data_IF_867531001540
#
_entry.id   IF_867531001540
#
_cell.length_a   1.000
_cell.length_b   1.000
_cell.length_c   1.000
_cell.angle_alpha   90.00
_cell.angle_beta   90.00
_cell.angle_gamma   90.00
#
_symmetry.space_group_name_H-M   'P 1'
#
loop_
_entity.id
_entity.type
_entity.pdbx_description
1 polymer ?
#
# COMPACT_ATOMS: atom_id res chain seq x y z
N UNK A 1 -14.27 -0.76 24.62
CA UNK A 1 -14.11 0.30 24.04
C UNK A 1 -13.63 1.14 24.69
N UNK A 2 -12.30 1.56 25.09
CA UNK A 2 -11.76 2.71 26.36
C UNK A 2 -10.42 2.57 26.73
N UNK A 3 -9.70 2.19 25.48
CA UNK A 3 -8.43 2.29 25.74
C UNK A 3 -7.77 3.85 24.58
N UNK A 4 -8.39 4.13 23.93
CA UNK A 4 -8.41 5.33 23.61
C UNK A 4 -8.36 6.76 24.12
N UNK A 5 -9.02 6.74 25.46
CA UNK A 5 -9.17 8.58 25.81
C UNK A 5 -8.05 8.24 26.92
N UNK A 6 -7.24 7.34 27.76
CA UNK A 6 -6.05 7.04 28.15
C UNK A 6 -4.97 7.99 27.74
N UNK A 7 -4.12 8.51 26.50
CA UNK A 7 -3.52 8.60 26.00
C UNK A 7 -3.86 10.56 25.60
N UNK A 8 -4.80 10.69 25.63
CA UNK A 8 -5.54 12.05 25.58
C UNK A 8 -5.60 12.89 26.90
N UNK A 9 -6.39 12.15 28.04
CA UNK A 9 -5.82 12.65 29.52
C UNK A 9 -4.29 13.36 30.09
N UNK A 10 -3.12 12.31 29.75
CA UNK A 10 -2.20 12.71 29.86
C UNK A 10 -1.14 13.67 29.71
N UNK A 11 -1.58 14.41 29.02
CA UNK A 11 -0.49 15.96 27.99
C UNK A 11 -0.75 16.89 28.90
N UNK A 12 -1.90 17.20 29.81
CA UNK A 12 -2.09 18.20 30.71
C UNK A 12 -1.42 18.86 31.68
N UNK A 13 -0.41 17.48 32.21
CA UNK A 13 -0.24 17.77 33.34
C UNK A 13 1.95 18.20 33.24
N UNK A 14 2.41 19.17 32.96
CA UNK A 14 3.78 19.08 32.39
C UNK A 14 3.99 20.55 31.32
N UNK A 15 3.45 21.26 32.22
CA UNK A 15 3.86 22.65 31.24
C UNK A 15 5.14 23.15 31.68
N UNK A 16 6.60 21.97 31.20
CA UNK A 16 7.81 23.05 31.47
C UNK A 16 8.13 23.27 29.94
N UNK A 17 8.64 24.52 29.53
CA UNK A 17 9.69 24.70 28.67
C UNK A 17 10.70 24.31 27.90
N UNK A 18 10.27 23.27 26.94
CA UNK A 18 11.51 22.86 26.07
C UNK A 18 10.96 22.60 24.88
N UNK A 19 11.70 23.28 23.91
CA UNK A 19 11.72 23.64 22.43
C UNK A 19 11.01 21.82 21.79
N UNK A 20 9.84 22.32 20.94
CA UNK A 20 9.27 21.13 20.33
C UNK A 20 10.42 21.36 18.95
N UNK A 21 10.83 20.53 18.60
CA UNK A 21 11.70 20.84 17.06
C UNK A 21 10.92 21.29 16.26
N UNK A 22 11.23 22.33 15.32
CA UNK A 22 10.40 23.00 14.50
C UNK A 22 10.44 21.99 13.08
N UNK A 23 11.65 21.23 13.03
CA UNK A 23 11.40 20.02 11.90
C UNK A 23 10.37 18.76 11.95
N UNK A 24 9.90 18.61 13.35
CA UNK A 24 8.97 17.44 13.47
C UNK A 24 7.62 18.54 13.61
N UNK A 25 7.23 19.35 13.77
CA UNK A 25 6.03 20.19 13.24
C UNK A 25 5.91 20.05 11.92
N UNK A 26 7.49 20.63 10.86
CA UNK A 26 7.10 20.52 9.85
C UNK A 26 7.04 19.41 8.59
N UNK A 27 7.41 18.15 9.37
CA UNK A 27 7.61 17.06 9.04
C UNK A 27 5.59 16.58 8.96
N UNK A 28 5.63 16.74 10.19
CA UNK A 28 3.71 16.22 10.58
C UNK A 28 2.99 16.70 9.32
N UNK A 29 3.46 17.68 9.04
CA UNK A 29 2.51 19.19 8.17
C UNK A 29 2.74 18.33 6.78
N UNK A 30 4.05 17.99 6.61
CA UNK A 30 4.54 17.73 5.07
C UNK A 30 2.82 15.97 4.71
N UNK A 31 3.40 15.49 5.57
CA UNK A 31 2.45 14.50 5.42
C UNK A 31 1.28 14.79 5.34
N UNK A 32 0.89 15.19 6.35
CA UNK A 32 -0.59 15.85 6.05
C UNK A 32 -1.10 16.57 4.62
N UNK A 33 0.14 17.52 3.76
CA UNK A 33 -0.41 18.04 2.92
C UNK A 33 -0.26 16.82 2.12
N UNK A 34 0.84 15.75 1.80
CA UNK A 34 0.55 14.57 0.63
C UNK A 34 -0.45 14.03 0.39
N UNK A 35 -0.80 13.12 1.92
CA UNK A 35 -2.26 12.84 2.51
C UNK A 35 -3.44 13.97 2.14
N UNK A 36 -3.74 14.73 1.79
CA UNK A 36 -4.65 16.37 2.02
C UNK A 36 -4.50 16.45 0.24
N UNK A 37 -3.59 16.07 -0.49
CA UNK A 37 -3.45 16.74 -1.62
C UNK A 37 -3.83 15.22 -2.57
N UNK A 38 -3.20 14.02 -2.26
CA UNK A 38 -3.83 13.12 -3.21
C UNK A 38 -5.18 12.47 -2.16
N UNK A 39 -5.71 12.62 -1.47
CA UNK A 39 -7.29 12.73 -0.88
C UNK A 39 -7.80 13.50 -2.05
N UNK A 40 -7.53 14.77 -2.17
CA UNK A 40 -8.45 15.73 -3.04
C UNK A 40 -8.40 15.79 -5.02
N UNK A 41 -6.98 15.21 -4.76
CA UNK A 41 -7.22 14.43 -6.35
C UNK A 41 -7.57 13.10 -6.36
N UNK A 42 -7.97 12.53 -5.67
CA UNK A 42 -8.92 11.04 -5.88
C UNK A 42 -9.92 11.25 -6.11
N UNK A 43 -10.40 12.64 -5.18
CA UNK A 43 -11.80 13.20 -5.13
C UNK A 43 -12.16 13.29 -6.39
N UNK A 44 -11.52 14.12 -6.87
CA UNK A 44 -11.84 15.60 -8.08
C UNK A 44 -11.14 14.83 -9.62
N UNK A 45 -10.40 13.96 -9.78
CA UNK A 45 -10.53 13.00 -10.78
C UNK A 45 -10.22 11.32 -10.72
N UNK A 46 -10.93 10.79 -11.76
CA UNK A 46 -10.91 9.84 -11.39
C UNK A 46 -9.53 8.88 -12.36
N UNK A 47 -9.12 9.60 -12.35
CA UNK A 47 -8.01 8.41 -12.97
C UNK A 47 -7.64 7.24 -12.60
N UNK A 48 -7.39 7.40 -11.30
CA UNK A 48 -6.45 6.85 -10.28
C UNK A 48 -7.09 5.51 -10.01
N UNK A 49 -8.61 6.43 -9.47
CA UNK A 49 -9.39 5.32 -9.08
C UNK A 49 -9.75 4.12 -10.31
N UNK A 50 -10.12 4.30 -11.16
CA UNK A 50 -9.92 3.78 -12.60
C UNK A 50 -9.19 2.71 -12.76
N UNK A 51 -8.11 3.10 -12.79
CA UNK A 51 -6.58 2.40 -13.00
C UNK A 51 -6.82 1.31 -11.98
N UNK A 52 -7.27 1.78 -10.66
CA UNK A 52 -7.08 0.78 -9.79
C UNK A 52 -8.13 -0.26 -9.77
N UNK A 53 -9.21 0.25 -10.01
CA UNK A 53 -10.54 -0.23 -10.36
C UNK A 53 -10.06 -1.83 -11.32
N UNK A 54 -9.87 -0.77 -12.54
CA UNK A 54 -9.87 -2.27 -14.03
C UNK A 54 -8.22 -3.20 -13.27
N UNK A 55 -7.12 -2.56 -12.81
CA UNK A 55 -6.32 -3.76 -12.04
C UNK A 55 -6.81 -4.60 -11.12
N UNK A 56 -7.65 -4.24 -10.25
CA UNK A 56 -8.47 -5.04 -9.45
C UNK A 56 -8.77 -5.96 -10.04
N UNK A 57 -9.82 -5.36 -11.49
CA UNK A 57 -10.53 -6.29 -11.64
C UNK A 57 -10.36 -7.67 -12.86
N UNK A 58 -9.15 -7.16 -13.43
CA UNK A 58 -8.04 -8.43 -14.41
C UNK A 58 -7.77 -8.88 -13.57
N UNK A 59 -7.02 -8.59 -12.38
CA UNK A 59 -6.13 -9.96 -11.41
C UNK A 59 -7.44 -10.57 -10.62
N UNK A 60 -8.46 -10.11 -10.39
CA UNK A 60 -9.68 -10.63 -9.79
C UNK A 60 -10.61 -11.83 -11.21
N UNK A 61 -10.43 -11.60 -12.16
CA UNK A 61 -11.07 -12.55 -13.54
C UNK A 61 -10.10 -13.70 -13.50
N UNK A 62 -8.42 -13.24 -13.48
CA UNK A 62 -7.26 -13.71 -13.67
C UNK A 62 -7.68 -14.95 -12.99
N UNK A 63 -7.25 -14.72 -11.76
CA UNK A 63 -7.29 -15.63 -10.51
C UNK A 63 -8.24 -15.99 -10.10
N UNK A 64 -9.30 -16.30 -10.90
CA UNK A 64 -10.66 -16.21 -10.34
C UNK A 64 -10.56 -17.80 -9.78
N UNK A 65 -9.79 -19.17 -10.01
CA UNK A 65 -9.83 -20.32 -9.79
C UNK A 65 -8.63 -20.80 -9.07
N UNK A 66 -7.78 -19.88 -8.79
CA UNK A 66 -6.58 -19.65 -8.03
C UNK A 66 -7.03 -20.32 -6.77
N UNK A 67 -6.50 -20.86 -5.99
CA UNK A 67 -5.91 -20.90 -4.65
C UNK A 67 -5.50 -20.55 -3.61
N UNK A 68 -4.12 -19.96 -4.46
CA UNK A 68 -3.51 -19.20 -4.11
C UNK A 68 -2.74 -17.98 -4.41
N UNK A 69 -2.89 -16.73 -4.32
CA UNK A 69 -2.62 -15.50 -4.95
C UNK A 69 -1.50 -14.43 -4.07
N UNK A 70 -0.44 -14.31 -5.08
CA UNK A 70 0.42 -13.91 -4.54
C UNK A 70 0.77 -12.20 -5.75
N UNK A 71 0.48 -11.20 -4.84
CA UNK A 71 0.26 -9.59 -5.31
C UNK A 71 1.68 -9.25 -4.97
N UNK A 72 2.76 -8.65 -6.17
CA UNK A 72 3.74 -8.03 -5.53
C UNK A 72 3.24 -6.36 -6.26
N UNK A 73 3.04 -6.00 -5.27
CA UNK A 73 2.77 -3.86 -5.68
C UNK A 73 4.07 -2.85 -5.61
N UNK A 74 4.30 -2.14 -6.94
CA UNK A 74 5.12 -1.38 -7.05
C UNK A 74 4.57 -0.01 -6.81
N UNK A 75 4.88 0.18 -5.06
CA UNK A 75 4.47 1.80 -4.71
C UNK A 75 2.87 1.71 -4.12
N UNK A 76 3.01 0.77 -3.36
CA UNK A 76 1.56 0.42 -2.51
C UNK A 76 1.70 1.83 -1.62
N UNK A 77 0.57 2.77 -2.31
CA UNK A 77 0.32 4.02 -1.51
C UNK A 77 -0.40 4.07 -0.46
N UNK A 78 -1.32 3.43 -1.10
CA UNK A 78 -2.59 3.28 0.61
C UNK A 78 -3.04 1.90 0.39
N UNK A 79 -4.08 1.27 0.73
CA UNK A 79 -4.50 -0.08 1.04
C UNK A 79 -5.66 0.05 -0.14
N UNK A 80 -6.39 1.10 -0.67
CA UNK A 80 -7.81 0.95 -1.10
C UNK A 80 -8.01 0.13 -1.52
N UNK A 81 -6.87 -0.01 -2.91
CA UNK A 81 -7.49 -0.65 -3.76
C UNK A 81 -7.20 -2.61 -3.41
N UNK A 82 -6.35 -2.25 -2.51
CA UNK A 82 -6.51 -4.07 -2.41
C UNK A 82 -7.75 -4.31 -1.30
N UNK A 83 -8.38 -3.42 -0.52
CA UNK A 83 -9.55 -3.65 0.20
C UNK A 83 -11.04 -3.97 -0.58
N UNK A 84 -10.95 -2.95 -2.00
CA UNK A 84 -12.09 -3.42 -2.59
C UNK A 84 -11.60 -4.83 -3.57
N UNK A 85 -10.57 -5.22 -3.88
CA UNK A 85 -9.94 -6.41 -4.31
C UNK A 85 -10.44 -7.61 -3.47
N UNK A 86 -10.03 -7.76 -2.01
CA UNK A 86 -10.04 -8.91 -0.88
C UNK A 86 -12.13 -8.80 -1.32
N UNK A 87 -12.61 -7.84 -0.52
CA UNK A 87 -14.21 -7.83 -0.54
C UNK A 87 -14.65 -9.16 -2.23
N UNK A 88 -13.91 -8.18 -3.45
CA UNK A 88 -14.55 -9.02 -4.49
C UNK A 88 -14.37 -10.70 -4.44
N UNK A 89 -13.02 -10.87 -4.10
CA UNK A 89 -12.50 -12.34 -3.89
C UNK A 89 -13.16 -12.92 -2.98
N UNK A 90 -13.49 -12.27 -1.21
CA UNK A 90 -14.08 -12.91 -0.91
C UNK A 90 -15.70 -13.42 -1.09
N UNK A 91 -16.11 -13.05 -1.81
CA UNK A 91 -17.24 -13.31 -2.45
C UNK A 91 -17.76 -14.74 -3.38
N UNK A 92 -16.27 -15.13 -3.57
CA UNK A 92 -16.39 -16.52 -4.69
C UNK A 92 -17.19 -17.51 -4.00
N UNK A 93 -17.70 -18.42 -5.17
CA UNK A 93 -18.59 -18.98 -4.36
C UNK A 93 -17.87 -20.24 -3.79
N UNK A 94 -16.59 -20.66 -4.54
CA UNK A 94 -15.24 -21.46 -3.87
C UNK A 94 -14.98 -20.75 -2.60
N UNK A 95 -14.39 -21.23 -1.72
CA UNK A 95 -13.06 -21.18 -0.69
C UNK A 95 -12.47 -19.74 -0.86
N UNK A 96 -12.44 -18.87 -0.10
CA UNK A 96 -11.60 -17.75 -0.31
C UNK A 96 -10.14 -18.02 -0.36
N UNK A 97 -9.31 -17.86 -1.48
CA UNK A 97 -8.24 -17.70 -1.67
C UNK A 97 -7.27 -17.17 -0.46
N UNK A 98 -5.92 -18.12 -0.43
CA UNK A 98 -4.96 -17.36 0.27
C UNK A 98 -4.25 -16.21 -0.39
N UNK A 99 -4.08 -15.30 0.12
CA UNK A 99 -3.58 -13.74 -0.28
C UNK A 99 -2.30 -13.28 0.19
N UNK A 100 -1.05 -13.24 -0.72
CA UNK A 100 -0.16 -12.79 -0.04
C UNK A 100 0.30 -11.17 -0.63
N UNK A 101 0.38 -10.60 0.17
CA UNK A 101 0.94 -9.03 -0.63
C UNK A 101 1.98 -8.61 -0.46
N UNK A 102 3.17 -8.79 -1.53
CA UNK A 102 4.52 -7.89 -1.13
C UNK A 102 4.33 -6.24 -1.34
N UNK A 103 4.78 -5.32 -1.08
CA UNK A 103 4.90 -4.10 -1.01
C UNK A 103 6.05 -3.59 -1.00
N UNK A 104 6.22 -2.83 -2.85
CA UNK A 104 7.78 -2.47 -2.88
C UNK A 104 7.20 -1.11 -2.91
N UNK A 105 8.14 -0.02 -1.84
CA UNK A 105 7.93 0.95 -2.14
C UNK A 105 9.23 1.81 -2.47
N UNK A 106 9.48 3.00 -3.47
CA UNK A 106 10.55 4.05 -3.29
C UNK A 106 11.21 4.19 -2.01
N UNK A 107 12.45 3.85 -1.58
CA UNK A 107 13.51 4.30 -0.26
C UNK A 107 12.96 5.53 -0.49
N UNK A 108 11.91 6.60 0.47
CA UNK A 108 11.94 8.11 0.56
C UNK A 108 13.59 8.51 1.46
N UNK A 109 14.21 9.10 1.05
CA UNK A 109 15.42 9.47 2.11
C UNK A 109 15.21 9.92 3.34
N UNK A 110 13.90 10.90 3.40
CA UNK A 110 12.94 11.65 4.60
C UNK A 110 12.56 10.92 5.48
N UNK A 111 11.86 9.88 5.57
CA UNK A 111 10.33 9.14 5.53
C UNK A 111 11.14 7.73 6.21
N UNK A 112 10.11 7.75 7.71
CA UNK A 112 10.20 6.87 8.49
C UNK A 112 9.14 5.90 7.41
N UNK A 113 9.82 4.53 7.14
CA UNK A 113 9.45 4.10 6.06
C UNK A 113 8.30 2.52 6.19
N UNK A 114 8.78 2.73 7.75
CA UNK A 114 8.39 1.29 8.42
C UNK A 114 7.10 1.47 9.18
N UNK A 115 7.17 2.58 9.49
CA UNK A 115 6.09 3.07 10.63
C UNK A 115 4.44 2.61 9.88
N UNK A 116 4.78 3.60 8.56
CA UNK A 116 3.73 3.74 7.55
C UNK A 116 3.36 2.28 6.74
N UNK A 117 4.24 1.49 6.62
CA UNK A 117 3.81 0.24 6.42
C UNK A 117 3.48 -0.99 6.94
N UNK A 118 3.88 -0.85 8.73
CA UNK A 118 3.25 -1.57 9.45
C UNK A 118 1.81 -1.15 9.96
N UNK A 119 1.45 0.20 9.79
CA UNK A 119 0.39 0.46 9.66
C UNK A 119 -1.21 0.00 9.03
N UNK A 120 -0.40 0.28 7.72
CA UNK A 120 -1.09 -0.13 6.51
C UNK A 120 -1.24 -2.09 6.57
N UNK A 121 -0.06 -2.21 6.69
CA UNK A 121 -0.16 -4.09 7.23
C UNK A 121 -0.97 -4.52 8.32
N UNK A 122 -1.35 -3.69 9.37
CA UNK A 122 -1.90 -3.88 10.39
C UNK A 122 -3.76 -3.62 9.58
N UNK A 123 -3.80 -2.24 9.12
CA UNK A 123 -5.49 -2.43 8.81
C UNK A 123 -5.73 -3.15 7.70
N UNK A 124 -4.91 -3.48 6.81
CA UNK A 124 -5.26 -4.27 5.69
C UNK A 124 -5.56 -5.85 6.56
N UNK A 125 -4.30 -6.47 7.42
CA UNK A 125 -4.77 -7.59 8.36
C UNK A 125 -6.26 -7.67 8.67
N UNK A 126 -6.41 -6.38 9.92
CA UNK A 126 -7.83 -6.29 10.32
C UNK A 126 -9.46 -6.62 9.09
N UNK A 127 -8.98 -5.82 8.26
CA UNK A 127 -9.98 -6.03 7.00
C UNK A 127 -9.87 -7.54 6.42
N UNK A 128 -9.03 -8.12 6.61
CA UNK A 128 -8.87 -9.25 6.05
C UNK A 128 -9.13 -10.50 7.15
N UNK A 129 -9.44 -9.88 8.17
CA UNK A 129 -9.41 -10.87 9.08
C UNK A 129 -10.84 -11.11 9.42
N UNK A 130 -11.68 -10.03 8.78
CA UNK A 130 -13.24 -9.82 8.54
C UNK A 130 -13.69 -10.71 7.56
N UNK A 131 -13.40 -10.86 6.80
CA UNK A 131 -13.56 -11.61 5.26
C UNK A 131 -13.21 -12.92 5.21
N UNK A 132 -12.94 -13.92 6.31
CA UNK A 132 -12.05 -14.93 6.33
C UNK A 132 -10.99 -15.18 5.11
N UNK A 133 -9.91 -14.60 5.16
CA UNK A 133 -9.26 -14.61 4.00
C UNK A 133 -7.75 -14.99 4.74
N UNK A 134 -7.34 -16.24 4.49
CA UNK A 134 -5.89 -15.81 4.93
C UNK A 134 -4.93 -14.92 4.34
N UNK A 135 -4.01 -14.74 5.43
CA UNK A 135 -3.59 -13.13 4.28
C UNK A 135 -2.15 -12.99 5.32
N UNK A 136 -1.11 -12.93 4.22
CA UNK A 136 0.28 -12.49 4.42
C UNK A 136 0.78 -11.13 3.57
N UNK A 137 1.26 -10.28 4.62
CA UNK A 137 1.78 -8.83 4.01
C UNK A 137 2.88 -8.97 4.57
N UNK A 138 4.13 -8.67 3.34
CA UNK A 138 5.40 -7.55 3.71
C UNK A 138 5.84 -6.62 3.23
N UNK A 139 6.34 -5.84 3.36
CA UNK A 139 7.38 -4.65 2.63
C UNK A 139 8.29 -5.37 2.40
N UNK A 140 9.35 -5.00 1.29
CA UNK A 140 10.44 -5.92 1.57
C UNK A 140 11.23 -4.94 0.15
N UNK A 141 12.46 -5.22 0.31
CA UNK A 141 13.52 -4.35 -0.76
C UNK A 141 13.40 -5.50 -2.44
N UNK A 142 13.45 -4.74 -3.36
CA UNK A 142 13.24 -5.55 -4.24
C UNK A 142 14.22 -7.07 -4.52
N UNK A 143 15.31 -6.71 -3.68
CA UNK A 143 16.77 -7.92 -3.69
C UNK A 143 16.05 -8.98 -2.79
N UNK A 144 15.02 -8.72 -1.62
CA UNK A 144 14.92 -9.46 -1.01
C UNK A 144 13.17 -10.54 -1.34
N UNK A 145 13.32 -10.17 -2.77
CA UNK A 145 11.88 -10.81 -3.14
C UNK A 145 11.70 -12.55 -3.33
N UNK A 146 11.23 -12.96 -2.59
CA UNK A 146 10.96 -14.53 -2.75
C UNK A 146 9.08 -14.62 -3.62
N UNK A 147 9.45 -15.61 -5.11
CA UNK A 147 8.66 -15.80 -6.07
C UNK A 147 8.62 -17.59 -5.21
N UNK A 148 7.17 -17.63 -4.47
CA UNK A 148 6.99 -19.32 -4.01
C UNK A 148 6.00 -19.97 -5.65
N UNK A 149 6.67 -21.20 -5.51
CA UNK A 149 6.29 -21.96 -6.70
C UNK A 149 4.42 -22.41 -6.31
N UNK A 150 3.70 -22.33 -7.43
CA UNK A 150 2.05 -22.96 -6.82
C UNK A 150 1.28 -21.87 -6.12
N UNK A 151 1.72 -20.44 -6.56
CA UNK A 151 0.80 -19.35 -6.45
C UNK A 151 0.66 -18.60 -7.58
N UNK A 152 -0.60 -18.13 -7.48
CA UNK A 152 -0.79 -17.71 -8.75
C UNK A 152 -0.11 -16.08 -8.88
N UNK A 153 0.96 -15.34 -9.52
CA UNK A 153 1.49 -14.64 -9.11
C UNK A 153 1.06 -13.16 -10.36
N UNK A 154 0.65 -12.38 -9.45
CA UNK A 154 0.62 -10.95 -10.33
C UNK A 154 1.02 -9.90 -9.92
N UNK A 155 1.51 -8.99 -10.74
CA UNK A 155 2.39 -7.89 -10.60
C UNK A 155 1.70 -6.77 -11.24
N UNK A 156 1.81 -5.56 -10.14
CA UNK A 156 1.07 -4.38 -10.46
C UNK A 156 1.82 -3.43 -10.06
N UNK A 157 2.05 -2.53 -11.18
CA UNK A 157 2.88 -1.36 -11.74
C UNK A 157 2.04 -0.05 -12.22
N UNK A 158 1.22 0.64 -11.11
CA UNK A 158 0.94 1.71 -11.35
C UNK A 158 1.61 2.82 -11.51
N UNK A 159 1.45 3.88 -12.00
CA UNK A 159 2.13 4.89 -12.77
C UNK A 159 3.46 5.57 -12.13
N UNK A 160 4.73 3.94 -12.02
CA UNK A 160 5.57 3.96 -11.58
C UNK A 160 6.91 3.97 -12.24
N UNK A 161 6.72 3.49 -13.48
CA UNK A 161 7.30 3.54 -14.94
C UNK A 161 7.63 4.84 -15.38
N UNK A 162 7.50 5.91 -14.80
CA UNK A 162 7.57 7.38 -14.83
C UNK A 162 8.75 7.90 -14.37
N UNK A 163 8.96 6.63 -13.68
CA UNK A 163 10.65 7.10 -12.68
C UNK A 163 11.65 6.39 -13.47
N UNK A 164 11.50 5.25 -14.13
CA UNK A 164 12.44 4.79 -14.98
C UNK A 164 12.90 5.62 -16.01
N UNK A 165 13.67 5.93 -16.42
CA UNK A 165 14.16 7.04 -17.66
C UNK A 165 13.72 6.30 -19.06
N UNK A 166 13.49 6.85 -20.03
CA UNK A 166 13.27 6.17 -21.57
C UNK A 166 13.78 6.78 -22.47
N UNK A 167 13.47 6.84 -23.70
CA UNK A 167 14.32 7.25 -25.14
C UNK A 167 14.47 8.46 -24.56
N UNK A 168 13.68 9.37 -24.15
CA UNK A 168 14.25 10.69 -23.77
C UNK A 168 15.50 11.36 -23.06
N UNK A 169 15.73 10.55 -22.27
CA UNK A 169 16.73 10.72 -21.36
C UNK A 169 18.04 9.73 -21.95
N UNK A 170 17.90 8.37 -22.16
CA UNK A 170 18.76 7.65 -22.72
C UNK A 170 18.79 7.13 -24.14
N UNK A 171 19.71 6.39 -24.47
CA UNK A 171 19.67 5.65 -25.77
C UNK A 171 18.93 4.50 -25.88
N UNK A 172 19.40 3.52 -25.03
CA UNK A 172 18.67 2.64 -24.80
C UNK A 172 17.63 2.80 -23.42
N UNK A 173 16.24 2.20 -23.78
CA UNK A 173 15.60 2.86 -22.66
C UNK A 173 15.57 1.61 -21.39
N UNK A 174 16.08 2.03 -20.50
CA UNK A 174 15.93 0.98 -19.40
C UNK A 174 14.77 0.26 -18.86
N UNK A 175 13.31 1.10 -19.21
CA UNK A 175 12.08 0.53 -19.48
C UNK A 175 11.69 -0.84 -20.34
N UNK A 176 12.35 -1.23 -21.22
CA UNK A 176 12.36 -2.34 -22.12
C UNK A 176 13.23 -3.41 -21.25
N UNK A 177 14.00 -3.71 -20.53
CA UNK A 177 14.58 -4.50 -20.09
C UNK A 177 14.26 -5.29 -18.58
N UNK A 178 12.76 -4.82 -18.04
CA UNK A 178 12.04 -4.62 -16.51
C UNK A 178 10.67 -5.56 -16.85
#
# INVERSE_FOLDING_TARGET
MELSFQWLSNKREGANHRRMNFQSKSFGMRIWFAYYDLKVYVTACPFRKMSNIFASKSIGMLTREATSIHIIDFGILYDFQWSCFIQGISFRPTRPPKLRIIGIDFPQPEFRPTERFEEIGHRLAKYYKRFNVLFEYNVIQLDDLKINKGEMLAVNCLYRLINVPDETICEISPRDDV
#
